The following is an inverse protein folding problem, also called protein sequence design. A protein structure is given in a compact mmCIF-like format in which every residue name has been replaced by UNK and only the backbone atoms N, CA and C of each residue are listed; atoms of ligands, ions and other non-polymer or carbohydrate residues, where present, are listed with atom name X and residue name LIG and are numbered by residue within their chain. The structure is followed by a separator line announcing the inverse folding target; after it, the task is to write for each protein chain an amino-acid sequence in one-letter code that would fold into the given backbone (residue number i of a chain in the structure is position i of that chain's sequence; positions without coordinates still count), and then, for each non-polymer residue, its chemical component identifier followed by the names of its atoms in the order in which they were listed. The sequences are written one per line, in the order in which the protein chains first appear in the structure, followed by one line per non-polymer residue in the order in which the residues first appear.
data_IF_062092267390
#
_entry.id   IF_062092267390
#
_cell.length_a   1.000
_cell.length_b   1.000
_cell.length_c   1.000
_cell.angle_alpha   90.00
_cell.angle_beta   90.00
_cell.angle_gamma   90.00
#
_symmetry.space_group_name_H-M   'P 1'
#
loop_
_entity.id
_entity.type
_entity.pdbx_description
1 polymer ?
#
# COMPACT_ATOMS: atom_id res chain seq x y z
N UNK A 1 8.57 16.75 -14.08
CA UNK A 1 8.66 17.89 -13.59
C UNK A 1 8.04 18.85 -12.64
N UNK A 2 9.05 19.83 -12.47
CA UNK A 2 8.10 21.16 -11.11
C UNK A 2 8.10 21.54 -12.06
N UNK A 3 7.97 22.00 -13.59
CA UNK A 3 6.95 22.37 -14.17
C UNK A 3 5.71 21.63 -14.96
N UNK A 4 5.61 20.35 -14.81
CA UNK A 4 4.19 19.93 -15.23
C UNK A 4 3.36 20.24 -14.05
N UNK A 5 3.99 20.22 -13.08
CA UNK A 5 3.07 20.64 -11.50
C UNK A 5 2.69 21.82 -11.53
N UNK A 6 3.04 22.77 -11.61
CA UNK A 6 2.62 24.56 -12.17
C UNK A 6 1.38 24.43 -13.01
N UNK A 7 1.47 23.87 -14.08
CA UNK A 7 0.89 23.87 -15.70
C UNK A 7 -0.44 23.30 -14.76
N UNK A 8 -0.41 22.05 -14.51
CA UNK A 8 -1.66 21.22 -13.76
C UNK A 8 -2.24 22.44 -12.29
N UNK A 9 -1.10 22.61 -12.13
CA UNK A 9 -2.10 23.67 -10.85
C UNK A 9 -2.80 24.87 -11.45
N UNK A 10 -2.03 25.37 -12.42
CA UNK A 10 -2.70 26.74 -13.13
C UNK A 10 -4.10 26.21 -13.96
N UNK A 11 -4.21 24.71 -14.72
CA UNK A 11 -5.19 24.69 -15.48
C UNK A 11 -6.08 24.24 -14.43
N UNK A 12 -6.02 23.31 -12.96
CA UNK A 12 -7.38 23.46 -12.16
C UNK A 12 -7.64 24.62 -11.33
N UNK A 13 -7.02 25.39 -10.88
CA UNK A 13 -7.43 26.74 -10.32
C UNK A 13 -7.97 27.22 -11.86
N UNK A 14 -8.02 27.30 -13.29
CA UNK A 14 -8.97 28.13 -13.83
C UNK A 14 -9.92 27.53 -14.09
N UNK A 15 -9.92 26.30 -13.91
CA UNK A 15 -11.60 25.43 -13.89
C UNK A 15 -12.31 26.00 -12.81
N UNK A 16 -12.08 26.11 -11.84
CA UNK A 16 -12.47 26.17 -10.71
C UNK A 16 -13.05 24.44 -9.99
N UNK A 17 -11.64 24.07 -9.97
CA UNK A 17 -11.53 22.26 -9.66
C UNK A 17 -10.83 22.57 -8.08
N UNK A 18 -11.35 22.60 -7.25
CA UNK A 18 -10.70 22.50 -6.14
C UNK A 18 -10.19 21.23 -5.54
N UNK A 19 -8.87 20.87 -5.36
CA UNK A 19 -8.25 19.96 -5.15
C UNK A 19 -7.11 20.02 -4.16
N UNK A 20 -7.01 19.01 -3.18
CA UNK A 20 -5.77 18.84 -1.70
C UNK A 20 -4.83 17.74 -2.44
N UNK A 21 -3.30 18.30 -2.73
CA UNK A 21 -2.83 16.95 -2.83
C UNK A 21 -3.18 16.36 -1.63
N UNK A 22 -3.14 15.37 -2.03
CA UNK A 22 -3.01 13.81 -0.71
C UNK A 22 -1.68 13.62 -0.53
N UNK A 23 -1.10 13.04 -1.26
CA UNK A 23 0.68 13.08 -1.31
C UNK A 23 0.94 13.09 -2.52
N UNK A 24 2.92 13.15 -2.10
CA UNK A 24 4.05 13.00 -3.36
C UNK A 24 4.52 12.08 -3.35
N UNK A 25 4.62 11.13 -4.18
CA UNK A 25 5.38 9.92 -4.31
C UNK A 25 6.45 10.13 -5.57
N UNK A 26 7.71 10.07 -4.77
CA UNK A 26 8.99 9.80 -5.69
C UNK A 26 8.42 8.45 -6.77
N UNK A 27 8.64 8.34 -7.98
CA UNK A 27 8.58 6.96 -8.29
C UNK A 27 9.67 5.81 -8.26
N UNK A 28 10.51 6.48 -7.90
CA UNK A 28 11.89 5.71 -7.51
C UNK A 28 11.95 4.83 -6.56
N UNK A 29 11.50 3.23 -6.40
CA UNK A 29 12.02 2.27 -5.89
C UNK A 29 10.79 1.30 -5.60
N UNK A 30 10.71 0.58 -7.04
CA UNK A 30 10.39 -0.70 -7.40
C UNK A 30 8.34 -1.28 -6.07
N UNK A 31 8.40 -0.11 -5.50
CA UNK A 31 6.93 -0.92 -4.84
C UNK A 31 5.95 0.27 -5.23
N UNK A 32 4.55 -0.21 -4.89
CA UNK A 32 3.24 0.74 -5.17
C UNK A 32 3.58 2.09 -4.16
N UNK A 33 2.52 2.97 -4.30
CA UNK A 33 2.29 4.12 -3.96
C UNK A 33 2.65 4.64 -1.99
N UNK A 34 2.52 3.37 -1.79
CA UNK A 34 2.75 2.84 -0.50
C UNK A 34 3.90 2.10 0.34
N UNK A 35 5.09 2.31 -0.70
CA UNK A 35 6.31 1.36 -0.37
C UNK A 35 6.42 -0.05 -0.52
N UNK A 36 5.13 -0.73 -1.03
CA UNK A 36 4.68 -1.72 -0.77
C UNK A 36 5.21 -2.52 -1.84
N UNK A 37 6.29 -4.04 -2.00
CA UNK A 37 6.93 -4.78 -3.11
C UNK A 37 5.66 -5.67 -3.56
N UNK A 38 5.69 -5.93 -4.48
CA UNK A 38 4.78 -7.05 -4.87
C UNK A 38 4.19 -8.25 -4.48
N UNK A 39 5.28 -8.78 -3.56
CA UNK A 39 4.86 -9.36 -2.78
C UNK A 39 4.15 -9.07 -1.62
N UNK A 40 4.52 -8.12 -0.74
CA UNK A 40 3.81 -7.48 0.23
C UNK A 40 2.08 -7.24 -0.06
N UNK A 41 2.23 -6.74 -0.55
CA UNK A 41 0.71 -6.33 -1.07
C UNK A 41 0.27 -7.53 -1.63
N UNK A 42 0.40 -8.36 -2.32
CA UNK A 42 -0.10 -9.53 -2.65
C UNK A 42 -0.63 -10.69 -1.23
N UNK A 43 0.22 -10.62 -0.26
CA UNK A 43 -0.03 -10.79 0.84
C UNK A 43 -1.29 -10.24 1.90
N UNK A 44 -0.83 -9.08 2.04
CA UNK A 44 -1.65 -8.27 2.61
C UNK A 44 -2.99 -8.37 1.82
N UNK A 45 -3.55 -8.38 0.84
CA UNK A 45 -4.71 -8.23 -0.07
C UNK A 45 -5.04 -9.82 -0.01
N UNK A 46 -4.27 -11.20 0.28
CA UNK A 46 -4.82 -12.47 0.20
C UNK A 46 -5.43 -12.56 1.97
N UNK A 47 -4.33 -11.56 2.85
CA UNK A 47 -5.44 -11.39 3.80
C UNK A 47 -6.24 -11.33 4.70
N UNK A 48 -6.81 -10.27 4.05
CA UNK A 48 -7.87 -9.20 3.70
C UNK A 48 -8.63 -9.61 3.24
N UNK A 49 -8.77 -10.81 1.78
CA UNK A 49 -9.69 -11.33 1.26
C UNK A 49 -10.17 -12.28 2.06
N UNK A 50 -8.96 -13.22 2.69
CA UNK A 50 -9.59 -14.55 3.51
C UNK A 50 -10.26 -14.29 4.63
N UNK A 51 -9.85 -13.35 5.64
CA UNK A 51 -10.40 -12.86 6.83
C UNK A 51 -9.27 -13.33 8.00
N UNK A 52 -8.15 -12.83 7.45
CA UNK A 52 -7.05 -13.09 8.36
C UNK A 52 -7.24 -12.07 8.94
N UNK A 53 -7.25 -10.99 9.09
CA UNK A 53 -7.17 -9.97 9.74
C UNK A 53 -9.18 -9.77 10.78
N UNK A 54 -9.85 -10.17 10.17
CA UNK A 54 -10.93 -10.70 10.71
C UNK A 54 -11.04 -10.97 12.27
N UNK A 55 -12.49 -10.81 13.13
CA UNK A 55 -12.69 -11.04 14.53
C UNK A 55 -14.15 -11.72 14.56
N UNK A 56 -13.91 -13.16 14.44
CA UNK A 56 -12.76 -13.91 14.83
C UNK A 56 -12.38 -13.89 13.24
N UNK A 57 -11.12 -14.71 13.42
CA UNK A 57 -10.39 -15.03 12.25
C UNK A 57 -10.94 -16.05 11.22
N UNK A 58 -10.93 -15.77 9.92
CA UNK A 58 -11.57 -16.73 8.98
C UNK A 58 -10.70 -17.86 8.25
N UNK A 59 -9.66 -17.15 8.25
CA UNK A 59 -8.44 -17.76 7.92
C UNK A 59 -6.87 -17.62 8.50
N UNK A 60 -6.04 -18.86 8.29
CA UNK A 60 -4.84 -18.87 9.10
C UNK A 60 -3.29 -18.43 8.21
N UNK A 61 -2.21 -18.42 8.94
CA UNK A 61 -0.97 -18.26 7.78
C UNK A 61 -0.85 -19.81 6.93
N UNK A 62 -1.60 -20.70 7.29
CA UNK A 62 -1.40 -21.94 6.81
C UNK A 62 -2.17 -22.08 5.50
N UNK A 63 -2.96 -21.42 5.73
CA UNK A 63 -4.47 -21.10 4.03
C UNK A 63 -3.56 -20.05 3.26
N UNK A 64 -3.12 -18.39 3.82
CA UNK A 64 -2.83 -17.92 2.96
C UNK A 64 -0.94 -18.44 2.59
N UNK A 65 -0.61 -19.34 2.79
CA UNK A 65 0.95 -20.13 2.64
C UNK A 65 0.22 -20.92 1.22
N UNK A 66 -0.56 -21.84 0.87
CA UNK A 66 -0.69 -22.52 0.50
C UNK A 66 -1.15 -22.17 -0.67
N UNK A 67 -2.16 -20.88 -0.47
CA UNK A 67 -2.71 -20.03 -1.81
C UNK A 67 -1.35 -19.08 -2.22
N UNK A 68 -0.65 -18.81 -2.18
CA UNK A 68 0.25 -17.78 -2.62
C UNK A 68 1.59 -18.71 -3.03
N UNK A 69 1.63 -20.04 -2.55
CA UNK A 69 2.92 -20.66 -2.79
C UNK A 69 4.37 -20.33 -2.10
N UNK A 70 3.68 -20.10 -0.67
CA UNK A 70 4.59 -19.94 0.03
C UNK A 70 4.77 -20.59 1.28
N UNK A 71 6.05 -20.29 1.97
CA UNK A 71 5.97 -20.81 3.05
C UNK A 71 5.20 -20.14 4.10
N UNK A 72 4.61 -20.49 5.45
CA UNK A 72 4.29 -19.72 6.36
C UNK A 72 4.93 -18.89 7.04
N UNK A 73 6.67 -19.09 7.15
CA UNK A 73 7.12 -17.96 7.67
C UNK A 73 7.13 -16.80 6.53
N UNK A 74 7.84 -16.75 4.99
CA UNK A 74 7.59 -16.06 4.39
C UNK A 74 6.11 -15.26 4.22
N UNK A 75 4.97 -15.82 4.46
CA UNK A 75 3.64 -14.85 4.47
C UNK A 75 3.93 -14.04 5.82
N UNK A 76 4.07 -14.29 6.90
CA UNK A 76 4.33 -13.80 8.17
C UNK A 76 5.08 -12.36 8.13
N UNK A 77 6.39 -12.66 7.81
CA UNK A 77 7.17 -11.99 7.03
C UNK A 77 6.93 -10.42 6.62
N UNK A 78 6.25 -11.67 5.10
CA UNK A 78 5.62 -10.45 4.33
C UNK A 78 4.25 -9.60 4.83
N UNK A 79 3.77 -10.04 5.64
CA UNK A 79 3.00 -9.58 6.50
C UNK A 79 2.96 -8.16 7.23
N UNK A 80 4.04 -8.62 8.13
CA UNK A 80 4.47 -7.84 9.12
C UNK A 80 5.51 -6.63 8.24
N UNK A 81 6.24 -6.53 7.34
CA UNK A 81 7.05 -6.02 6.67
C UNK A 81 5.79 -5.12 5.61
N UNK A 82 4.88 -4.94 5.04
CA UNK A 82 4.13 -4.86 4.20
C UNK A 82 3.01 -3.98 5.55
N UNK A 83 3.01 -4.21 6.61
CA UNK A 83 2.14 -3.44 7.86
C UNK A 83 2.95 -2.50 7.92
N UNK A 84 4.18 -2.77 8.23
CA UNK A 84 5.12 -1.91 8.59
C UNK A 84 5.20 -0.21 7.56
N UNK A 85 5.55 -0.84 6.25
CA UNK A 85 5.49 0.28 5.70
C UNK A 85 4.17 0.79 5.05
N UNK A 86 3.23 0.07 5.42
CA UNK A 86 1.64 1.20 4.86
C UNK A 86 1.69 2.00 6.44
N UNK A 87 2.16 1.67 7.89
CA UNK A 87 2.17 2.53 9.14
C UNK A 87 3.39 3.88 8.63
N UNK A 88 4.59 3.54 8.17
CA UNK A 88 5.43 4.68 7.85
C UNK A 88 4.95 5.67 6.59
N UNK A 89 4.16 4.53 5.64
CA UNK A 89 3.84 5.47 3.98
C UNK A 89 2.90 6.43 4.40
N UNK A 90 1.71 6.10 5.49
CA UNK A 90 0.75 6.35 5.52
C UNK A 90 0.09 7.31 7.10
N UNK A 91 0.31 6.62 7.86
CA UNK A 91 0.67 7.06 9.27
C UNK A 91 1.48 7.84 9.65
N UNK A 92 2.57 7.24 9.87
CA UNK A 92 3.48 8.34 10.14
C UNK A 92 4.00 9.91 9.26
N UNK A 93 3.96 9.29 8.15
CA UNK A 93 3.97 10.43 7.06
C UNK A 93 2.92 11.73 7.01
N UNK A 94 2.17 11.48 8.05
CA UNK A 94 1.27 12.41 8.41
C UNK A 94 1.58 13.38 9.65
N UNK A 95 2.56 12.54 10.67
CA UNK A 95 2.66 13.53 11.78
C UNK A 95 3.83 14.34 11.09
#
# INVERSE_FOLDING_TARGET
DRADLEAFRDACQSSSVTFRPHRLCETEHGGDDYGLTAPQREALLAANRQGYFAVPREADLSELARELDATKSAISERLRRGTDQLIDHTIASSE
#
